data_IF_785463732908
#
_entry.id   IF_785463732908
#
_cell.length_a   1.000
_cell.length_b   1.000
_cell.length_c   1.000
_cell.angle_alpha   90.00
_cell.angle_beta   90.00
_cell.angle_gamma   90.00
#
_symmetry.space_group_name_H-M   'P 1'
#
loop_
_entity.id
_entity.type
_entity.pdbx_description
1 polymer ?
#
# COMPACT_ATOMS: atom_id res chain seq x y z
N UNK A 1 -0.80 -56.77 -28.61
CA UNK A 1 -0.46 -55.50 -27.59
C UNK A 1 -1.67 -54.53 -28.14
N UNK A 2 -2.81 -54.39 -27.23
CA UNK A 2 -3.83 -53.95 -27.30
C UNK A 2 -4.07 -52.34 -26.71
N UNK A 3 -4.15 -51.67 -27.73
CA UNK A 3 -4.54 -50.12 -27.57
C UNK A 3 -5.80 -49.97 -26.59
N UNK A 4 -5.67 -49.74 -25.25
CA UNK A 4 -6.76 -49.63 -24.15
C UNK A 4 -6.81 -47.83 -24.61
N UNK A 5 -7.78 -47.34 -24.95
CA UNK A 5 -8.36 -45.79 -25.22
C UNK A 5 -9.03 -46.12 -23.46
N UNK A 6 -9.00 -45.18 -22.91
CA UNK A 6 -9.64 -44.38 -21.45
C UNK A 6 -10.33 -43.54 -21.83
N UNK A 7 -11.59 -43.79 -22.05
CA UNK A 7 -12.19 -42.56 -21.98
C UNK A 7 -12.93 -41.61 -21.00
N UNK A 8 -12.85 -40.18 -21.37
CA UNK A 8 -13.87 -39.39 -20.72
C UNK A 8 -12.66 -38.85 -19.26
N UNK A 9 -13.46 -37.57 -18.82
CA UNK A 9 -14.45 -36.78 -19.12
C UNK A 9 -14.05 -35.56 -19.74
N UNK A 10 -14.40 -34.99 -20.57
CA UNK A 10 -15.31 -33.56 -21.15
C UNK A 10 -15.88 -33.07 -20.25
N UNK A 11 -15.63 -31.89 -19.37
CA UNK A 11 -16.10 -31.08 -18.33
C UNK A 11 -16.65 -30.28 -19.47
N UNK A 12 -18.43 -30.33 -18.59
CA UNK A 12 -19.62 -29.41 -19.50
C UNK A 12 -19.24 -28.43 -18.72
N UNK A 13 -18.64 -27.07 -19.53
CA UNK A 13 -18.93 -25.66 -19.13
C UNK A 13 -20.58 -25.44 -18.66
N UNK A 14 -20.60 -24.66 -17.61
CA UNK A 14 -21.98 -24.19 -17.11
C UNK A 14 -22.49 -23.73 -18.11
N UNK A 15 -24.01 -23.75 -18.75
CA UNK A 15 -24.58 -22.93 -19.47
C UNK A 15 -24.71 -21.51 -19.40
N UNK A 16 -23.68 -20.10 -20.03
CA UNK A 16 -24.28 -19.12 -20.11
C UNK A 16 -25.81 -19.07 -20.21
N UNK A 17 -26.42 -19.05 -19.64
CA UNK A 17 -28.15 -18.62 -19.63
C UNK A 17 -27.60 -16.81 -19.85
N UNK A 18 -27.84 -16.65 -21.18
CA UNK A 18 -28.33 -15.32 -21.73
C UNK A 18 -29.85 -14.59 -21.12
N UNK A 19 -29.96 -14.86 -19.75
CA UNK A 19 -30.98 -13.90 -19.50
C UNK A 19 -30.73 -12.50 -20.18
N UNK A 20 -31.93 -12.20 -21.73
CA UNK A 20 -32.07 -11.32 -21.92
C UNK A 20 -33.65 -10.83 -21.44
N UNK A 21 -34.06 -9.82 -21.16
CA UNK A 21 -35.70 -8.86 -21.03
C UNK A 21 -36.02 -8.45 -19.37
N UNK A 22 -36.16 -7.58 -19.49
CA UNK A 22 -36.54 -6.18 -20.16
C UNK A 22 -36.38 -4.57 -19.89
N UNK A 23 -36.05 -3.81 -20.53
CA UNK A 23 -36.52 -2.01 -20.61
C UNK A 23 -37.98 -2.59 -19.55
N UNK A 24 -37.68 -1.97 -18.19
CA UNK A 24 -38.56 -1.15 -17.48
C UNK A 24 -38.19 0.33 -17.28
N UNK A 25 -39.19 1.22 -18.19
CA UNK A 25 -38.97 2.84 -18.14
C UNK A 25 -39.92 2.73 -16.88
N UNK A 26 -39.69 3.13 -16.37
CA UNK A 26 -40.18 3.99 -14.77
C UNK A 26 -39.83 5.15 -14.48
N UNK A 27 -41.43 6.01 -15.30
CA UNK A 27 -41.21 7.12 -15.25
C UNK A 27 -41.77 8.10 -14.04
N UNK A 28 -42.04 8.68 -13.51
CA UNK A 28 -42.73 10.00 -12.43
C UNK A 28 -42.06 9.58 -10.59
N UNK A 29 -41.80 10.37 -9.97
CA UNK A 29 -42.57 11.86 -10.58
C UNK A 29 -41.38 12.94 -9.46
N UNK A 30 -41.68 14.06 -10.04
CA UNK A 30 -40.94 15.61 -9.52
C UNK A 30 -41.72 15.60 -8.02
N UNK A 31 -40.88 15.78 -6.88
CA UNK A 31 -41.05 16.24 -5.64
C UNK A 31 -40.03 17.90 -5.13
N UNK A 32 -40.46 18.67 -6.34
CA UNK A 32 -40.02 20.19 -6.63
C UNK A 32 -40.82 21.03 -4.71
N UNK A 33 -39.94 20.98 -3.74
CA UNK A 33 -39.83 21.77 -2.23
C UNK A 33 -38.92 23.03 -3.01
N UNK A 34 -39.66 24.01 -3.59
CA UNK A 34 -39.66 25.11 -3.84
C UNK A 34 -40.71 26.10 -3.43
N UNK A 35 -40.66 26.94 -2.10
CA UNK A 35 -41.50 28.19 -1.77
C UNK A 35 -40.88 28.49 -0.24
N UNK A 36 -40.10 29.25 -0.07
CA UNK A 36 -40.08 30.78 -0.61
C UNK A 36 -40.18 31.39 0.74
N UNK A 37 -39.73 32.67 0.73
CA UNK A 37 -39.63 33.69 2.16
C UNK A 37 -38.34 34.46 2.34
N UNK A 38 -38.47 35.71 2.06
CA UNK A 38 -37.10 36.56 2.30
C UNK A 38 -36.69 37.08 3.29
N UNK A 39 -35.46 37.60 3.24
CA UNK A 39 -35.13 39.01 3.37
C UNK A 39 -35.29 39.51 5.43
N UNK A 40 -33.90 39.37 5.45
CA UNK A 40 -33.51 40.30 6.75
C UNK A 40 -31.75 39.90 6.74
N UNK A 41 -31.05 40.91 5.85
CA UNK A 41 -29.53 40.99 6.65
C UNK A 41 -29.72 41.96 7.90
N UNK A 42 -28.37 42.93 8.52
CA UNK A 42 -27.30 42.11 8.23
C UNK A 42 -26.62 41.96 9.97
N UNK A 43 -25.50 40.94 10.34
CA UNK A 43 -25.07 41.56 11.27
C UNK A 43 -23.20 40.67 11.10
N UNK A 44 -22.46 41.31 10.57
CA UNK A 44 -21.07 41.08 10.79
C UNK A 44 -20.64 39.81 12.05
N UNK A 45 -20.18 38.98 11.47
CA UNK A 45 -19.18 38.43 12.47
C UNK A 45 -18.26 37.57 11.66
N UNK A 46 -17.24 38.20 10.73
CA UNK A 46 -15.86 37.81 10.46
C UNK A 46 -15.30 38.13 11.61
N UNK A 47 -14.96 36.95 12.37
CA UNK A 47 -14.24 36.75 12.64
C UNK A 47 -12.87 36.88 12.04
N UNK A 48 -12.17 38.03 11.77
CA UNK A 48 -10.80 38.23 11.69
C UNK A 48 -9.81 37.79 12.23
N UNK A 49 -9.65 36.39 12.10
CA UNK A 49 -8.10 35.74 12.54
C UNK A 49 -7.50 36.31 11.78
N UNK A 50 -6.76 37.29 12.80
CA UNK A 50 -5.62 38.17 12.41
C UNK A 50 -4.47 37.79 11.55
N UNK A 51 -4.55 38.22 10.77
CA UNK A 51 -2.96 38.57 9.78
C UNK A 51 -2.08 38.95 10.45
N UNK A 52 -1.37 38.24 11.60
CA UNK A 52 -0.22 39.37 12.08
C UNK A 52 0.62 39.05 10.91
N UNK A 53 0.67 40.23 9.94
CA UNK A 53 2.29 40.40 9.35
C UNK A 53 3.48 40.32 10.25
N UNK A 54 4.47 40.19 9.87
CA UNK A 54 5.80 40.70 10.43
C UNK A 54 6.36 41.75 9.90
N UNK A 55 6.82 42.48 10.40
CA UNK A 55 7.24 43.82 10.23
C UNK A 55 8.69 43.30 10.30
N UNK A 56 9.21 44.10 8.94
CA UNK A 56 10.58 44.12 9.76
C UNK A 56 11.40 44.52 10.25
N UNK A 57 11.87 44.19 11.53
CA UNK A 57 12.74 44.84 12.41
C UNK A 57 14.18 45.14 11.53
N UNK A 58 14.77 45.80 11.22
CA UNK A 58 16.03 46.74 10.79
C UNK A 58 16.77 46.53 11.90
N UNK A 59 18.18 45.97 12.05
CA UNK A 59 19.27 46.80 12.60
C UNK A 59 19.50 46.39 14.16
N UNK A 60 21.16 45.69 14.28
CA UNK A 60 22.65 45.87 13.96
C UNK A 60 23.10 45.10 13.82
N UNK A 61 24.27 44.87 13.29
CA UNK A 61 25.63 43.97 13.29
C UNK A 61 26.29 44.75 14.49
N UNK A 62 26.87 43.33 15.04
CA UNK A 62 28.35 43.75 16.14
C UNK A 62 29.03 42.40 15.31
N UNK A 63 30.09 43.15 14.94
CA UNK A 63 31.43 42.25 14.67
C UNK A 63 31.94 42.20 15.87
N UNK A 64 32.60 41.21 16.53
CA UNK A 64 33.68 40.80 16.84
C UNK A 64 33.66 38.75 17.02
N UNK A 65 34.67 38.26 16.67
CA UNK A 65 35.42 36.97 17.13
C UNK A 65 35.18 36.43 18.72
N UNK A 66 35.00 34.80 18.31
CA UNK A 66 35.39 34.13 19.38
C UNK A 66 35.55 32.40 18.34
N UNK A 67 36.94 32.49 18.17
CA UNK A 67 37.05 31.21 18.16
C UNK A 67 37.25 30.10 19.08
N UNK A 68 36.55 29.23 19.49
CA UNK A 68 36.97 27.81 20.16
C UNK A 68 36.49 26.67 19.38
N UNK A 69 37.49 26.38 19.23
CA UNK A 69 37.43 24.96 18.02
C UNK A 69 37.44 24.02 19.38
N UNK A 70 36.50 23.21 19.69
CA UNK A 70 35.79 21.97 20.35
C UNK A 70 36.22 20.80 19.70
N UNK A 71 37.38 19.99 19.36
CA UNK A 71 37.83 18.75 18.78
C UNK A 71 36.41 17.87 18.94
N UNK A 72 36.08 16.89 18.08
CA UNK A 72 35.58 15.59 18.41
C UNK A 72 36.14 14.86 18.85
N UNK A 73 35.57 14.32 20.56
CA UNK A 73 36.11 12.92 20.50
C UNK A 73 35.28 11.92 19.69
N UNK A 74 36.43 11.19 18.94
CA UNK A 74 35.94 10.21 18.01
C UNK A 74 35.72 8.91 19.16
N UNK A 75 34.01 8.80 19.07
CA UNK A 75 33.66 7.52 19.91
C UNK A 75 33.95 6.73 18.87
N UNK A 76 34.68 6.04 19.30
CA UNK A 76 34.43 4.39 18.13
C UNK A 76 33.59 3.37 18.42
N UNK A 77 32.70 3.63 17.06
CA UNK A 77 31.32 3.18 16.58
C UNK A 77 31.99 2.03 17.11
N UNK A 78 30.97 0.85 17.46
CA UNK A 78 31.55 -0.73 17.33
C UNK A 78 31.08 -1.11 16.21
N UNK A 79 32.28 -1.11 15.42
CA UNK A 79 31.71 -1.91 13.99
C UNK A 79 31.10 -2.88 13.86
N UNK A 80 29.98 -2.78 14.37
CA UNK A 80 29.14 -4.27 14.02
C UNK A 80 29.48 -4.83 12.91
N UNK A 81 29.93 -6.34 12.97
CA UNK A 81 29.68 -6.84 11.33
C UNK A 81 28.15 -7.15 11.49
N UNK A 82 27.43 -6.35 10.33
CA UNK A 82 26.33 -6.70 9.72
C UNK A 82 26.28 -7.67 9.48
N UNK A 83 25.65 -8.52 10.04
CA UNK A 83 25.35 -10.25 9.89
C UNK A 83 24.76 -9.92 8.32
N UNK A 84 25.40 -10.11 7.46
CA UNK A 84 24.07 -9.89 6.29
C UNK A 84 23.64 -11.68 6.40
N UNK A 85 22.07 -11.77 6.86
CA UNK A 85 21.31 -12.61 6.53
C UNK A 85 21.73 -13.40 5.35
N UNK A 86 22.20 -14.80 5.84
CA UNK A 86 22.24 -15.71 5.10
C UNK A 86 21.23 -15.65 4.08
N UNK A 87 21.82 -15.12 2.13
CA UNK A 87 21.16 -14.59 1.11
C UNK A 87 20.20 -15.92 1.34
N UNK A 88 18.83 -15.57 1.44
CA UNK A 88 18.01 -16.65 1.61
C UNK A 88 17.64 -17.41 0.07
N UNK A 89 18.39 -18.21 0.12
CA UNK A 89 18.98 -19.52 -0.77
C UNK A 89 17.27 -20.35 -1.05
N UNK A 90 16.66 -20.49 -2.01
CA UNK A 90 15.74 -21.60 -1.99
C UNK A 90 14.24 -21.03 -2.07
N UNK A 91 13.82 -19.51 -1.77
CA UNK A 91 12.65 -19.21 -1.88
C UNK A 91 12.24 -18.90 -3.20
N UNK A 92 10.85 -19.80 -3.56
CA UNK A 92 10.29 -19.69 -4.84
C UNK A 92 8.86 -19.03 -4.42
N UNK A 93 8.71 -18.32 -5.18
CA UNK A 93 7.08 -17.51 -6.17
C UNK A 93 6.75 -17.13 -6.68
N UNK A 94 5.33 -17.47 -7.50
CA UNK A 94 4.84 -16.78 -7.81
C UNK A 94 3.40 -15.93 -7.86
N UNK A 95 3.83 -14.49 -7.60
CA UNK A 95 2.32 -13.87 -6.85
C UNK A 95 2.00 -12.86 -7.94
N UNK A 96 0.89 -12.41 -7.80
CA UNK A 96 -0.15 -11.45 -8.30
C UNK A 96 0.13 -10.04 -6.72
N UNK A 97 0.55 -8.72 -7.79
CA UNK A 97 1.28 -7.81 -6.53
C UNK A 97 -0.09 -6.71 -7.08
N UNK A 98 -1.47 -6.21 -6.35
CA UNK A 98 -2.32 -5.30 -7.01
C UNK A 98 -2.40 -4.33 -6.10
N UNK A 99 -1.91 -2.98 -6.61
CA UNK A 99 -1.47 -1.63 -5.84
C UNK A 99 -3.04 -0.37 -6.05
N UNK A 100 -3.53 -0.01 -5.42
CA UNK A 100 -4.41 0.56 -5.67
C UNK A 100 -4.23 2.29 -4.93
N UNK A 101 -3.78 3.27 -5.51
CA UNK A 101 -3.23 4.95 -4.96
C UNK A 101 -4.06 5.50 -4.16
N UNK A 102 -5.29 5.00 -4.77
CA UNK A 102 -6.42 5.43 -4.54
C UNK A 102 -8.33 4.56 -4.66
N UNK A 103 -9.01 5.24 -3.74
CA UNK A 103 -10.25 4.05 -4.24
C UNK A 103 -11.42 4.58 -5.09
N UNK A 104 -10.84 5.52 -5.70
CA UNK A 104 -11.76 5.89 -7.28
C UNK A 104 -10.78 5.35 -8.39
N UNK A 105 -9.43 5.15 -8.41
CA UNK A 105 -8.86 4.38 -9.29
C UNK A 105 -8.47 3.32 -9.29
N UNK A 106 -8.00 2.60 -10.79
CA UNK A 106 -8.25 1.48 -10.97
C UNK A 106 -6.89 0.46 -10.39
N UNK A 107 -6.96 -0.93 -9.54
CA UNK A 107 -5.53 -0.85 -9.23
C UNK A 107 -4.63 -1.51 -10.47
N UNK A 108 -3.27 -0.92 -9.73
CA UNK A 108 -2.11 -1.70 -10.94
C UNK A 108 -1.90 -2.54 -10.21
N UNK A 109 -1.78 -3.70 -11.05
CA UNK A 109 -1.32 -5.13 -11.31
C UNK A 109 0.22 -5.48 -11.84
N UNK A 110 0.85 -6.19 -10.49
CA UNK A 110 2.10 -6.64 -11.10
C UNK A 110 1.98 -7.98 -10.66
N UNK A 111 3.34 -8.81 -11.41
CA UNK A 111 3.94 -10.20 -11.35
C UNK A 111 5.10 -10.20 -10.63
N UNK A 112 5.46 -10.82 -9.71
CA UNK A 112 6.72 -11.59 -9.17
C UNK A 112 6.57 -12.72 -9.28
N UNK A 113 7.93 -13.08 -9.80
CA UNK A 113 8.09 -14.47 -10.03
C UNK A 113 9.66 -14.92 -9.07
N UNK A 114 10.09 -15.49 -8.31
CA UNK A 114 11.12 -15.41 -7.87
C UNK A 114 11.48 -17.22 -7.82
N UNK A 115 12.68 -17.44 -8.40
CA UNK A 115 13.35 -18.57 -8.49
C UNK A 115 14.66 -18.53 -7.48
N UNK A 116 14.88 -19.58 -6.77
CA UNK A 116 16.04 -19.57 -5.74
C UNK A 116 16.42 -18.41 -5.17
N UNK A 117 15.18 -17.22 -4.84
CA UNK A 117 15.60 -16.41 -3.87
C UNK A 117 15.63 -15.11 -5.31
N UNK A 118 16.23 -14.99 -6.52
CA UNK A 118 16.24 -14.37 -7.64
C UNK A 118 15.18 -14.19 -8.47
N UNK A 119 15.01 -12.78 -9.64
CA UNK A 119 13.19 -12.47 -9.84
C UNK A 119 13.98 -13.33 -10.68
N UNK A 120 11.99 -13.87 -11.43
CA UNK A 120 12.58 -15.05 -12.80
C UNK A 120 11.53 -13.89 -13.58
N UNK A 121 11.87 -14.37 -15.13
CA UNK A 121 11.59 -13.58 -16.12
C UNK A 121 9.95 -13.07 -16.35
N UNK A 122 9.35 -13.96 -15.77
CA UNK A 122 7.65 -13.28 -15.41
C UNK A 122 7.48 -12.06 -14.40
N UNK A 123 8.58 -11.16 -14.34
CA UNK A 123 8.73 -10.89 -12.92
C UNK A 123 8.23 -8.97 -13.76
N UNK A 124 7.15 -8.63 -13.46
CA UNK A 124 7.03 -7.67 -14.15
C UNK A 124 6.76 -6.42 -12.81
N UNK A 125 7.87 -6.37 -11.36
CA UNK A 125 7.46 -5.61 -10.55
C UNK A 125 8.97 -4.31 -10.23
N UNK A 126 8.55 -3.39 -10.68
CA UNK A 126 9.86 -2.75 -10.56
C UNK A 126 11.18 -2.57 -9.80
N UNK A 127 10.63 -3.41 -8.79
CA UNK A 127 11.53 -4.08 -7.64
C UNK A 127 12.09 -5.36 -7.27
N UNK A 128 11.74 -6.09 -8.32
CA UNK A 128 11.79 -7.63 -8.31
C UNK A 128 13.06 -8.40 -6.95
N UNK A 129 14.45 -7.78 -7.13
CA UNK A 129 15.58 -8.48 -6.39
C UNK A 129 15.13 -7.81 -4.78
N UNK A 130 14.59 -6.93 -4.75
CA UNK A 130 14.47 -6.40 -3.35
C UNK A 130 13.09 -7.47 -2.74
N UNK A 131 12.52 -7.26 -3.51
CA UNK A 131 11.31 -7.95 -3.07
C UNK A 131 11.24 -9.17 -3.31
N UNK A 132 11.94 -10.26 -3.83
CA UNK A 132 12.46 -11.79 -3.87
C UNK A 132 13.21 -11.87 -1.86
N UNK A 133 14.09 -11.00 -1.73
CA UNK A 133 14.75 -10.71 -0.89
C UNK A 133 13.76 -10.91 0.46
N UNK A 134 12.87 -9.86 0.75
CA UNK A 134 11.93 -9.00 0.98
C UNK A 134 10.88 -10.35 1.73
N UNK A 135 10.74 -11.22 0.45
CA UNK A 135 10.20 -12.78 0.93
C UNK A 135 10.21 -13.38 1.73
N UNK A 136 12.16 -13.92 1.25
CA UNK A 136 12.59 -14.66 1.87
C UNK A 136 12.75 -14.26 3.50
N UNK A 137 12.79 -13.27 3.53
CA UNK A 137 13.24 -12.35 4.91
C UNK A 137 12.09 -12.64 5.68
N UNK A 138 10.43 -12.33 5.53
CA UNK A 138 9.29 -12.71 6.43
C UNK A 138 8.83 -13.60 6.35
N UNK A 139 9.20 -14.53 5.22
CA UNK A 139 8.72 -16.13 5.03
C UNK A 139 7.11 -16.23 5.18
N UNK A 140 6.56 -17.44 4.70
CA UNK A 140 5.13 -17.47 4.39
C UNK A 140 4.14 -17.17 5.47
N UNK A 141 4.77 -17.39 6.64
CA UNK A 141 3.34 -17.06 7.60
C UNK A 141 3.59 -15.47 8.33
N UNK A 142 4.04 -14.79 7.39
CA UNK A 142 4.10 -13.14 7.64
C UNK A 142 2.90 -12.87 6.53
N UNK A 143 2.41 -13.73 5.17
CA UNK A 143 1.40 -13.33 4.60
C UNK A 143 0.39 -14.23 4.25
N UNK A 144 0.64 -15.15 4.91
CA UNK A 144 -0.97 -16.19 5.54
C UNK A 144 -1.27 -15.62 7.20
N UNK A 145 -0.23 -15.14 8.01
CA UNK A 145 -1.38 -13.89 9.13
C UNK A 145 -2.25 -13.52 9.01
N UNK A 146 -3.57 -13.62 9.63
CA UNK A 146 -4.42 -12.86 9.80
C UNK A 146 -3.98 -11.56 10.87
N UNK A 147 -4.27 -10.49 10.80
CA UNK A 147 -4.74 -9.47 11.44
C UNK A 147 -5.02 -10.03 12.84
N UNK A 148 -4.75 -9.78 13.78
CA UNK A 148 -5.06 -10.15 15.55
C UNK A 148 -6.20 -9.02 14.93
N UNK A 149 -7.63 -9.64 15.77
CA UNK A 149 -9.01 -8.57 15.93
C UNK A 149 -8.76 -8.44 17.55
N UNK A 150 -7.78 -8.72 18.12
CA UNK A 150 -8.02 -8.20 19.61
C UNK A 150 -6.36 -7.11 19.32
N UNK A 151 -6.05 -6.95 18.71
CA UNK A 151 -4.60 -5.77 18.29
C UNK A 151 -5.50 -4.26 19.20
N UNK A 152 -4.63 -3.80 19.88
CA UNK A 152 -4.74 -2.03 20.39
C UNK A 152 -3.85 -1.89 19.37
N UNK A 153 -4.28 -0.91 18.32
CA UNK A 153 -4.27 -0.27 17.14
C UNK A 153 -4.46 1.14 17.66
N UNK A 154 -3.35 2.17 16.57
CA UNK A 154 -3.64 3.60 16.93
C UNK A 154 -4.54 3.92 16.29
N UNK A 155 -5.10 4.90 15.91
CA UNK A 155 -6.02 6.01 14.82
C UNK A 155 -5.44 6.65 13.98
N UNK A 156 -4.46 6.09 13.56
CA UNK A 156 -3.45 6.71 12.34
C UNK A 156 -4.02 6.20 11.23
N UNK A 157 -3.95 7.66 10.58
CA UNK A 157 -4.51 7.60 9.33
C UNK A 157 -2.88 7.72 7.92
N UNK A 158 -2.60 6.63 7.02
CA UNK A 158 -1.30 6.68 6.57
C UNK A 158 -1.66 7.42 5.18
N UNK A 159 -2.87 7.23 4.58
CA UNK A 159 -3.32 7.57 3.66
C UNK A 159 -4.21 6.28 2.73
N UNK A 160 -5.05 6.58 1.75
CA UNK A 160 -6.18 5.78 0.97
C UNK A 160 -5.74 4.68 0.47
N UNK A 161 -4.26 4.13 0.26
CA UNK A 161 -3.63 3.44 -0.34
C UNK A 161 -4.21 2.05 -0.21
N UNK A 162 -4.35 1.26 -0.91
CA UNK A 162 -4.68 -0.51 -0.44
C UNK A 162 -3.41 -1.50 -1.34
N UNK A 163 -2.92 -2.34 -1.08
CA UNK A 163 -2.98 -3.60 -1.81
C UNK A 163 -2.98 -4.76 -1.01
N UNK A 164 -2.60 -6.00 -2.46
CA UNK A 164 -3.14 -7.24 -2.21
C UNK A 164 -1.91 -7.72 -3.00
N UNK A 165 -1.84 -8.71 -1.98
CA UNK A 165 -0.52 -9.67 -2.80
C UNK A 165 -1.58 -11.21 -2.47
N UNK A 166 -1.23 -12.53 -3.83
CA UNK A 166 -1.61 -13.33 -3.75
C UNK A 166 -0.84 -14.49 -4.87
N UNK A 167 -0.96 -15.95 -4.84
CA UNK A 167 -0.54 -16.76 -5.60
C UNK A 167 0.61 -17.22 -4.38
N UNK A 168 1.29 -18.01 -4.98
CA UNK A 168 2.31 -19.11 -4.07
C UNK A 168 3.56 -18.75 -3.72
N UNK A 169 3.71 -19.22 -2.36
CA UNK A 169 5.13 -18.82 -1.55
C UNK A 169 5.42 -20.18 -1.26
N UNK A 170 6.86 -20.48 -1.52
CA UNK A 170 6.91 -21.85 -1.39
C UNK A 170 6.29 -22.67 -0.91
N UNK A 171 5.10 -23.02 -2.07
CA UNK A 171 4.42 -24.37 -1.93
C UNK A 171 3.31 -23.94 -0.86
N UNK A 172 3.05 -22.51 -0.48
CA UNK A 172 2.22 -22.09 0.39
C UNK A 172 1.23 -21.34 -0.28
N UNK A 173 -0.52 -21.09 -0.73
CA UNK A 173 -0.95 -20.25 -0.91
C UNK A 173 -0.94 -19.00 0.01
N UNK A 174 -0.75 -17.76 -0.63
CA UNK A 174 -0.88 -16.89 -0.11
C UNK A 174 -2.06 -15.69 -0.16
N UNK A 175 -2.56 -15.03 0.43
CA UNK A 175 -3.57 -13.90 0.65
C UNK A 175 -3.24 -13.08 1.27
N UNK A 176 -2.60 -12.13 1.51
CA UNK A 176 -2.39 -10.92 2.06
C UNK A 176 -3.14 -9.50 1.31
N UNK A 177 -3.72 -8.86 2.44
CA UNK A 177 -4.33 -7.75 2.24
C UNK A 177 -3.31 -6.43 2.87
N UNK A 178 -3.02 -5.26 2.67
CA UNK A 178 -2.22 -4.54 3.22
C UNK A 178 -3.74 -3.03 2.60
N UNK A 179 -3.30 -2.34 3.97
CA UNK A 179 -3.95 -0.97 4.25
C UNK A 179 -3.09 0.47 4.75
N UNK A 180 -3.51 1.39 5.03
CA UNK A 180 -3.13 2.45 6.06
C UNK A 180 -4.25 3.16 6.77
N UNK A 181 -4.69 2.27 7.55
CA UNK A 181 -5.83 2.89 7.92
C UNK A 181 -5.66 2.85 9.84
N UNK A 182 -4.95 2.16 10.02
CA UNK A 182 -4.20 2.37 11.31
C UNK A 182 -2.81 2.28 11.75
N UNK A 183 -2.12 1.98 13.38
CA UNK A 183 -0.81 2.23 13.38
C UNK A 183 -0.44 0.76 12.78
N UNK A 184 -1.37 -0.15 13.37
CA UNK A 184 -0.77 -1.56 13.11
C UNK A 184 -0.88 -2.28 11.64
N UNK A 185 -1.58 -1.66 10.63
CA UNK A 185 -1.77 -1.71 9.11
C UNK A 185 -0.56 -1.16 8.79
N UNK A 186 0.13 0.25 9.02
CA UNK A 186 1.14 1.14 8.60
C UNK A 186 2.21 0.44 9.02
N UNK A 187 2.41 -0.44 9.81
CA UNK A 187 3.73 -0.70 10.96
C UNK A 187 3.91 -2.67 9.63
N UNK A 188 2.78 -3.09 9.39
CA UNK A 188 2.80 -4.05 8.58
C UNK A 188 2.74 -3.91 7.49
N UNK A 189 2.71 -2.37 6.30
CA UNK A 189 2.49 -1.75 5.08
C UNK A 189 4.39 -1.82 5.03
N UNK A 190 5.08 -1.31 6.27
CA UNK A 190 6.34 -0.86 6.27
C UNK A 190 7.54 -2.14 6.20
N UNK A 191 7.02 -3.42 6.30
CA UNK A 191 7.60 -4.46 6.65
C UNK A 191 7.65 -4.90 4.68
N UNK A 192 6.85 -4.61 4.47
CA UNK A 192 7.00 -4.97 2.60
C UNK A 192 7.00 -3.62 1.76
N UNK A 193 7.81 -2.68 1.90
CA UNK A 193 8.18 -1.86 1.11
C UNK A 193 8.72 -1.78 -0.04
N UNK A 194 9.79 -3.13 0.32
CA UNK A 194 10.31 -3.90 -0.84
C UNK A 194 9.88 -4.19 -2.00
N UNK A 195 8.51 -4.77 -1.67
CA UNK A 195 7.60 -4.98 -2.66
C UNK A 195 5.89 -3.84 -3.27
N UNK A 196 5.83 -3.62 -2.46
CA UNK A 196 4.55 -2.74 -2.06
C UNK A 196 5.18 -0.98 -2.26
N UNK A 197 6.18 -0.29 -2.45
CA UNK A 197 7.13 0.83 -2.03
C UNK A 197 6.99 1.42 -1.12
N UNK A 198 6.30 2.42 -1.11
CA UNK A 198 6.28 3.91 0.16
C UNK A 198 5.19 4.46 -0.25
N UNK A 199 4.52 4.03 1.01
CA UNK A 199 2.73 4.96 0.92
C UNK A 199 3.02 6.27 0.23
N UNK A 200 2.46 6.52 -1.13
CA UNK A 200 2.13 7.92 -2.01
C UNK A 200 3.43 8.55 -2.56
N UNK A 201 4.81 7.20 -2.95
CA UNK A 201 5.49 7.43 -4.01
C UNK A 201 5.12 6.77 -5.16
N UNK A 202 5.18 7.36 -6.16
CA UNK A 202 5.51 7.26 -7.62
C UNK A 202 5.93 7.33 -8.24
#
# INVERSE_FOLDING_TARGET
MTISELLSPTRRGPAMARFLLPLAALSLVLSACAQGGPAAEPIDQETAVQSSAPEPSTTPLPTAAGTSASSPTASTEPSGTAEVPPAAAGTTAMLTISISQDPAAEPVQYVLECVDGAPGPASTLPNAEAACAALARLGTKFFTARPSKDAICTQQYGGPQTASITGELDGTSVLASFALTDGCEISRWDKVRDILGSPGGQ
#
